data_IF_954687168357
#
_entry.id   IF_954687168357
#
_cell.length_a   1.000
_cell.length_b   1.000
_cell.length_c   1.000
_cell.angle_alpha   90.00
_cell.angle_beta   90.00
_cell.angle_gamma   90.00
#
_symmetry.space_group_name_H-M   'P 1'
#
loop_
_entity.id
_entity.type
_entity.pdbx_description
1 polymer ?
#
# COMPACT_ATOMS: atom_id res chain seq x y z
N UNK A 1 51.84 -1.40 5.07
CA UNK A 1 50.96 -0.66 4.50
C UNK A 1 49.63 -1.17 4.36
N UNK A 2 48.66 -0.87 5.01
CA UNK A 2 47.15 -1.32 5.00
C UNK A 2 46.31 -0.96 5.79
N UNK A 3 46.21 0.78 6.18
CA UNK A 3 45.46 1.54 7.06
C UNK A 3 44.04 2.02 5.89
N UNK A 4 43.11 2.11 6.37
CA UNK A 4 41.82 1.97 5.95
C UNK A 4 40.64 1.02 6.14
N UNK A 5 40.07 0.71 6.93
CA UNK A 5 38.54 0.97 7.19
C UNK A 5 38.01 1.06 8.38
N UNK A 6 37.78 2.32 8.80
CA UNK A 6 36.69 2.71 10.00
C UNK A 6 35.59 2.55 9.74
N UNK A 7 34.70 1.45 9.87
CA UNK A 7 33.61 1.76 10.27
C UNK A 7 33.26 2.30 11.20
N UNK A 8 33.09 3.73 11.25
CA UNK A 8 32.31 4.37 12.35
C UNK A 8 30.73 4.10 11.72
N UNK A 9 30.19 3.24 12.49
CA UNK A 9 28.66 2.56 12.84
C UNK A 9 28.51 3.95 13.73
N UNK A 10 27.87 5.41 13.72
CA UNK A 10 27.75 5.95 14.97
C UNK A 10 26.16 5.24 15.31
N UNK A 11 26.67 4.34 15.86
CA UNK A 11 25.10 3.70 16.52
C UNK A 11 24.40 4.49 17.95
N UNK A 12 23.89 5.66 17.62
CA UNK A 12 23.09 5.93 18.15
C UNK A 12 21.51 5.51 18.43
N UNK A 13 21.43 4.71 19.24
CA UNK A 13 20.92 3.67 19.60
C UNK A 13 19.58 4.07 20.57
N UNK A 14 18.92 5.33 19.56
CA UNK A 14 17.71 5.63 20.37
C UNK A 14 16.58 4.64 20.18
N UNK A 15 16.64 3.88 21.20
CA UNK A 15 15.47 2.81 21.14
C UNK A 15 14.20 3.03 20.21
N UNK A 16 13.96 2.76 19.09
CA UNK A 16 12.89 3.51 18.64
C UNK A 16 11.58 2.35 18.19
N UNK A 17 11.21 2.23 19.33
CA UNK A 17 10.03 1.36 19.78
C UNK A 17 8.75 1.08 18.68
N UNK A 18 8.82 0.41 17.83
CA UNK A 18 7.54 0.66 16.61
C UNK A 18 6.31 -0.08 17.69
N UNK A 19 5.26 0.90 17.08
CA UNK A 19 3.88 0.47 17.62
C UNK A 19 3.21 0.35 16.49
N UNK A 20 2.68 -0.98 15.90
CA UNK A 20 1.12 -0.84 15.15
C UNK A 20 -0.10 -0.84 15.65
N UNK A 21 -1.15 -0.08 15.20
CA UNK A 21 -2.42 -0.06 15.42
C UNK A 21 -3.12 -0.62 13.95
N UNK A 22 -4.03 -1.60 14.06
CA UNK A 22 -4.91 -2.23 13.09
C UNK A 22 -6.34 -1.64 13.76
N UNK A 23 -6.97 -1.09 12.49
CA UNK A 23 -8.47 -0.83 12.61
C UNK A 23 -9.18 -1.20 11.73
N UNK A 24 -10.54 -2.13 11.91
CA UNK A 24 -11.25 -2.78 11.06
C UNK A 24 -12.27 -1.87 10.76
N UNK A 25 -13.09 -0.86 9.84
CA UNK A 25 -13.92 -0.42 9.55
C UNK A 25 -15.34 -0.77 8.83
N UNK A 26 -16.04 -0.65 9.28
CA UNK A 26 -17.56 -0.93 7.87
C UNK A 26 -18.19 0.61 7.88
N UNK A 27 -17.98 0.51 6.70
CA UNK A 27 -18.95 1.63 5.39
C UNK A 27 -20.26 1.08 5.93
N UNK A 28 -21.19 1.94 6.78
CA UNK A 28 -22.60 1.68 7.09
C UNK A 28 -23.03 2.94 5.96
N UNK A 29 -22.55 4.04 5.94
CA UNK A 29 -23.21 4.94 5.15
C UNK A 29 -22.22 5.82 4.00
N UNK A 30 -22.41 5.62 2.93
CA UNK A 30 -21.48 5.66 1.99
C UNK A 30 -21.39 7.45 1.43
N UNK A 31 -22.70 8.41 1.52
CA UNK A 31 -22.63 9.65 1.13
C UNK A 31 -22.03 10.72 2.68
N UNK A 32 -22.05 9.94 3.97
CA UNK A 32 -21.86 10.51 5.29
C UNK A 32 -20.33 10.05 5.68
N UNK A 33 -19.87 9.06 4.77
CA UNK A 33 -18.22 8.68 4.30
C UNK A 33 -17.63 9.86 3.53
N UNK A 34 -18.26 10.08 2.44
CA UNK A 34 -18.03 11.12 0.88
C UNK A 34 -17.60 12.67 1.83
N UNK A 35 -18.95 13.30 2.94
CA UNK A 35 -19.19 14.43 3.31
C UNK A 35 -18.09 14.85 4.31
N UNK A 36 -17.97 13.53 5.17
CA UNK A 36 -16.36 13.64 6.18
C UNK A 36 -15.04 13.69 5.61
N UNK A 37 -15.05 13.00 4.32
CA UNK A 37 -13.72 13.55 3.54
C UNK A 37 -13.42 14.42 2.71
N UNK A 38 -14.79 15.17 2.32
CA UNK A 38 -14.87 15.91 1.59
C UNK A 38 -14.45 17.57 2.45
N UNK A 39 -15.29 17.60 3.80
CA UNK A 39 -14.97 18.62 4.82
C UNK A 39 -13.75 18.47 5.33
N UNK A 40 -12.91 17.48 5.32
CA UNK A 40 -11.39 17.33 5.64
C UNK A 40 -10.59 17.76 4.78
N UNK A 41 -10.75 17.58 3.43
CA UNK A 41 -10.08 18.13 2.28
C UNK A 41 -9.98 19.14 2.18
N UNK A 42 -11.50 19.99 2.32
CA UNK A 42 -11.38 21.29 2.25
C UNK A 42 -11.07 22.22 3.34
N UNK A 43 -10.63 21.88 4.59
CA UNK A 43 -10.23 22.54 5.63
C UNK A 43 -8.55 22.20 5.12
N UNK A 44 -7.75 21.97 4.11
CA UNK A 44 -6.86 21.71 3.91
C UNK A 44 -6.86 22.56 3.13
N UNK A 45 -5.64 24.00 3.15
CA UNK A 45 -5.18 25.56 2.72
C UNK A 45 -4.91 25.27 1.51
N UNK A 46 -6.04 25.65 0.55
CA UNK A 46 -5.77 25.50 -0.86
C UNK A 46 -6.45 24.54 -1.26
N UNK A 47 -7.03 23.64 -1.10
CA UNK A 47 -7.89 22.90 -1.62
C UNK A 47 -9.45 23.39 -1.89
N UNK A 48 -9.88 22.59 -3.30
CA UNK A 48 -10.68 22.96 -4.51
C UNK A 48 -12.16 22.64 -4.09
N UNK A 49 -13.11 22.44 -4.43
CA UNK A 49 -14.61 21.38 -4.17
C UNK A 49 -13.80 20.68 -5.75
N UNK A 50 -13.12 21.44 -6.63
CA UNK A 50 -12.88 20.62 -7.88
C UNK A 50 -11.42 19.56 -7.68
N UNK A 51 -10.94 20.06 -6.73
CA UNK A 51 -9.46 19.34 -6.30
C UNK A 51 -9.99 17.87 -5.34
N UNK A 52 -10.91 18.08 -4.43
CA UNK A 52 -11.92 17.24 -3.81
C UNK A 52 -12.82 15.85 -4.78
N UNK A 53 -13.20 16.32 -5.84
CA UNK A 53 -13.93 15.45 -6.91
C UNK A 53 -13.28 15.03 -7.46
N UNK A 54 -11.66 15.24 -8.18
CA UNK A 54 -11.06 14.52 -8.72
C UNK A 54 -10.50 13.49 -7.79
N UNK A 55 -9.80 13.91 -6.52
CA UNK A 55 -8.98 13.13 -5.48
C UNK A 55 -10.22 11.78 -5.19
N UNK A 56 -11.39 11.96 -4.22
CA UNK A 56 -12.49 11.44 -4.12
C UNK A 56 -13.79 10.69 -4.88
N UNK A 57 -13.43 11.23 -6.07
CA UNK A 57 -14.32 11.12 -6.89
C UNK A 57 -16.32 11.90 -6.67
N UNK A 58 -16.95 11.66 -7.75
CA UNK A 58 -18.46 12.02 -7.23
C UNK A 58 -18.94 11.80 -6.21
N UNK A 59 -20.31 12.40 -6.02
CA UNK A 59 -20.95 11.80 -4.87
C UNK A 59 -21.61 10.76 -5.02
N UNK A 60 -22.11 10.48 -6.72
CA UNK A 60 -22.74 9.78 -6.81
C UNK A 60 -22.13 8.18 -7.12
N UNK A 61 -20.97 8.65 -7.21
CA UNK A 61 -20.15 7.19 -7.20
C UNK A 61 -18.59 7.45 -6.50
N UNK A 62 -18.75 7.38 -5.50
CA UNK A 62 -17.59 7.94 -4.28
C UNK A 62 -16.13 7.34 -4.36
N UNK A 63 -15.03 7.33 -4.45
CA UNK A 63 -13.86 6.99 -4.01
C UNK A 63 -13.96 6.19 -2.87
N UNK A 64 -14.34 4.75 -2.47
CA UNK A 64 -14.47 4.17 -0.85
C UNK A 64 -12.95 4.39 -0.32
N UNK A 65 -11.77 3.79 -0.98
CA UNK A 65 -11.05 3.47 -0.33
C UNK A 65 -10.14 4.72 -0.62
N UNK A 66 -9.93 6.15 -1.33
CA UNK A 66 -9.33 7.34 -1.05
C UNK A 66 -10.86 8.14 -0.15
N UNK A 67 -11.86 8.22 0.00
CA UNK A 67 -12.11 8.50 0.92
C UNK A 67 -12.00 8.44 2.76
N UNK A 68 -11.84 6.85 2.83
CA UNK A 68 -10.89 6.09 3.68
C UNK A 68 -9.39 6.35 4.30
N UNK A 69 -8.95 6.83 3.05
CA UNK A 69 -6.88 7.23 2.88
C UNK A 69 -6.83 8.71 3.70
N UNK A 70 -8.57 9.77 3.38
CA UNK A 70 -8.54 10.86 3.90
C UNK A 70 -8.51 10.79 4.71
N UNK A 71 -9.53 10.22 5.55
CA UNK A 71 -10.09 10.26 7.10
C UNK A 71 -9.52 9.21 8.13
N UNK A 72 -8.84 8.15 7.55
CA UNK A 72 -8.39 7.06 8.75
C UNK A 72 -6.91 6.85 8.34
N UNK A 73 -6.12 8.01 7.84
CA UNK A 73 -4.39 8.38 7.85
C UNK A 73 -4.58 9.45 9.19
N UNK A 74 -3.80 9.16 9.83
CA UNK A 74 -3.69 9.63 11.03
C UNK A 74 -2.78 11.16 10.59
N UNK A 75 -3.56 12.31 11.14
CA UNK A 75 -2.92 13.48 11.08
C UNK A 75 -1.60 13.31 12.12
N UNK A 76 -0.20 14.04 11.34
CA UNK A 76 0.72 13.57 12.15
C UNK A 76 0.96 13.81 13.63
N UNK A 77 0.89 12.60 14.37
CA UNK A 77 0.64 12.63 16.23
C UNK A 77 2.19 13.40 16.27
N UNK A 78 1.80 14.28 17.23
CA UNK A 78 3.20 15.21 17.70
C UNK A 78 4.49 13.97 18.71
N UNK A 79 5.45 13.72 17.86
CA UNK A 79 6.34 13.05 18.72
C UNK A 79 6.32 11.46 18.11
N UNK A 80 5.62 11.13 17.08
CA UNK A 80 5.66 10.22 16.39
C UNK A 80 5.50 10.44 14.37
N UNK A 81 6.29 9.42 13.92
CA UNK A 81 6.76 9.35 12.63
C UNK A 81 6.11 8.61 11.89
N UNK A 82 4.70 8.93 10.92
CA UNK A 82 4.25 7.61 10.13
C UNK A 82 5.29 6.95 9.29
N UNK A 83 5.33 5.97 9.03
CA UNK A 83 6.68 5.38 8.49
C UNK A 83 5.63 4.69 7.26
N UNK A 84 4.32 4.03 7.21
CA UNK A 84 3.38 3.12 6.87
C UNK A 84 2.37 2.94 7.12
N UNK A 85 1.14 3.54 5.66
CA UNK A 85 -0.05 3.48 6.02
C UNK A 85 -0.55 2.86 5.35
N UNK A 86 -1.42 1.76 5.41
CA UNK A 86 -2.07 0.91 4.02
C UNK A 86 -3.47 0.45 4.70
N UNK A 87 -4.56 0.70 3.55
CA UNK A 87 -5.88 0.21 3.32
C UNK A 87 -5.63 -0.73 2.51
N UNK A 88 -6.90 -1.68 3.11
CA UNK A 88 -6.93 -2.80 2.74
C UNK A 88 -8.89 -3.19 2.44
N UNK A 89 -9.12 -3.07 1.06
CA UNK A 89 -11.04 -3.72 1.20
C UNK A 89 -10.48 -5.05 1.18
N UNK A 90 -12.06 -5.30 1.88
CA UNK A 90 -12.03 -7.09 2.61
C UNK A 90 -12.41 -7.65 1.06
N UNK A 91 -12.55 -7.27 0.22
CA UNK A 91 -12.19 -7.80 -0.75
C UNK A 91 -11.12 -8.42 -1.59
N UNK A 92 -10.17 -7.95 -1.43
CA UNK A 92 -8.41 -7.98 -1.42
C UNK A 92 -8.01 -8.89 -0.15
N UNK A 93 -8.62 -9.42 0.77
CA UNK A 93 -7.89 -9.65 2.15
C UNK A 93 -8.60 -11.31 1.63
N UNK A 94 -9.03 -11.35 0.59
CA UNK A 94 -9.12 -13.38 -0.06
C UNK A 94 -8.29 -13.54 -0.91
N UNK A 95 -6.69 -12.33 -1.42
CA UNK A 95 -6.00 -13.03 -1.85
C UNK A 95 -4.71 -12.86 -0.75
N UNK A 96 -4.78 -14.50 -0.22
CA UNK A 96 -3.99 -15.21 -0.05
C UNK A 96 -3.03 -15.32 -1.17
N UNK A 97 -1.73 -14.98 -1.46
CA UNK A 97 -1.06 -15.26 -2.16
C UNK A 97 -1.21 -16.79 -2.81
N UNK A 98 -1.72 -17.48 -3.65
CA UNK A 98 -1.52 -18.82 -4.26
C UNK A 98 -0.02 -18.92 -4.53
N UNK A 99 0.74 -19.89 -4.07
CA UNK A 99 1.98 -19.96 -4.15
C UNK A 99 1.68 -21.04 -5.40
N UNK A 100 1.78 -19.78 -6.63
CA UNK A 100 1.79 -21.19 -7.92
C UNK A 100 2.99 -22.09 -7.25
N UNK A 101 2.42 -23.37 -8.05
CA UNK A 101 3.63 -24.73 -7.60
C UNK A 101 4.61 -24.61 -8.94
N UNK A 102 5.56 -24.37 -8.52
CA UNK A 102 7.21 -23.75 -9.46
C UNK A 102 7.04 -25.13 -10.48
N UNK A 103 6.76 -24.88 -11.77
CA UNK A 103 6.90 -25.87 -13.01
C UNK A 103 8.13 -25.91 -12.92
N UNK A 104 8.27 -27.88 -12.80
CA UNK A 104 9.19 -28.26 -13.21
C UNK A 104 10.38 -27.55 -14.68
N UNK A 105 11.44 -27.31 -14.33
CA UNK A 105 12.42 -26.94 -15.36
C UNK A 105 12.22 -28.09 -16.76
N UNK A 106 11.53 -27.49 -17.65
CA UNK A 106 11.42 -28.33 -18.94
C UNK A 106 12.65 -29.02 -19.39
N UNK A 107 13.06 -30.09 -18.94
CA UNK A 107 14.29 -30.82 -19.83
C UNK A 107 14.05 -30.80 -21.50
N UNK A 108 14.59 -29.86 -22.14
CA UNK A 108 14.46 -30.15 -23.39
C UNK A 108 14.90 -31.36 -23.83
N UNK A 109 14.03 -32.33 -24.31
CA UNK A 109 13.74 -33.32 -25.23
C UNK A 109 14.76 -33.54 -26.61
N UNK A 110 15.76 -34.01 -26.04
CA UNK A 110 17.00 -34.39 -26.72
C UNK A 110 16.43 -35.06 -28.56
N UNK A 111 17.02 -34.23 -29.42
CA UNK A 111 15.98 -34.69 -31.11
C UNK A 111 16.54 -35.64 -31.17
N UNK A 112 15.38 -36.83 -31.31
CA UNK A 112 15.74 -38.16 -32.06
C UNK A 112 15.98 -37.59 -33.66
N UNK A 113 17.34 -38.14 -34.12
CA UNK A 113 17.45 -37.76 -35.34
C UNK A 113 16.34 -38.84 -36.41
N UNK A 114 15.49 -38.00 -37.42
CA UNK A 114 14.62 -38.53 -38.28
C UNK A 114 15.59 -39.35 -39.77
N UNK A 115 15.15 -40.68 -39.87
CA UNK A 115 15.83 -41.24 -40.33
C UNK A 115 15.11 -41.09 -41.82
N UNK A 116 15.90 -40.34 -42.68
CA UNK A 116 15.91 -40.48 -44.35
C UNK A 116 15.79 -41.49 -45.11
N UNK A 117 14.62 -42.28 -45.22
CA UNK A 117 14.88 -43.33 -46.45
C UNK A 117 14.92 -43.37 -47.68
N UNK A 118 15.50 -43.45 -48.43
CA UNK A 118 16.08 -43.24 -50.15
C UNK A 118 15.18 -44.56 -50.35
#
# INVERSE_FOLDING_TARGET
>A
MGLRSLRTVSENNAETTEYRITVTLDVVDVQALWNAAAERALQAPGMTLADVLDTIGPREDPSIADCLAMLAVPTAIPGCTLDDARIRSSEEAGAEPIALPRLPAITPLRSCPIPVHA
#
